data_IF_197596878263
#
_entry.id   IF_197596878263
#
_cell.length_a   1.000
_cell.length_b   1.000
_cell.length_c   1.000
_cell.angle_alpha   90.00
_cell.angle_beta   90.00
_cell.angle_gamma   90.00
#
_symmetry.space_group_name_H-M   'P 1'
#
loop_
_entity.id
_entity.type
_entity.pdbx_description
1 polymer ?
#
# COMPACT_ATOMS: atom_id res chain seq x y z
N UNK A 1 28.71 3.62 18.50
CA UNK A 1 27.05 3.05 17.74
C UNK A 1 26.88 1.67 17.53
N UNK A 2 27.92 0.68 17.63
CA UNK A 2 27.45 -0.57 17.27
C UNK A 2 26.90 -1.54 18.55
N UNK A 3 26.97 -0.90 19.69
CA UNK A 3 26.85 -1.39 20.82
C UNK A 3 25.21 -1.47 21.08
N UNK A 4 24.47 -0.12 20.24
CA UNK A 4 22.93 0.15 20.50
C UNK A 4 22.12 -0.68 19.79
N UNK A 5 22.66 -1.10 18.38
CA UNK A 5 22.21 -1.47 17.33
C UNK A 5 22.18 -3.05 17.63
N UNK A 6 22.84 -3.59 18.30
CA UNK A 6 23.10 -5.13 18.55
C UNK A 6 22.02 -5.21 19.97
N UNK A 7 22.04 -4.57 20.55
CA UNK A 7 20.78 -4.38 21.65
C UNK A 7 19.34 -4.39 21.27
N UNK A 8 19.30 -3.44 20.13
CA UNK A 8 18.06 -3.39 19.54
C UNK A 8 17.81 -4.77 18.74
N UNK A 9 18.55 -5.33 17.57
CA UNK A 9 18.43 -6.94 17.09
C UNK A 9 17.87 -7.46 18.06
N UNK A 10 18.58 -8.14 19.02
CA UNK A 10 18.13 -8.85 20.65
C UNK A 10 16.81 -8.17 20.76
N UNK A 11 16.11 -7.44 20.82
CA UNK A 11 14.88 -7.00 21.11
C UNK A 11 13.73 -7.57 19.88
N UNK A 12 14.62 -7.41 18.71
CA UNK A 12 13.25 -7.69 17.89
C UNK A 12 13.39 -9.13 17.34
N UNK A 13 14.67 -9.67 17.41
CA UNK A 13 14.75 -11.03 17.42
C UNK A 13 13.84 -11.69 18.24
N UNK A 14 13.63 -11.49 19.47
CA UNK A 14 13.13 -12.24 20.27
C UNK A 14 11.31 -12.07 20.42
N UNK A 15 11.12 -10.73 20.41
CA UNK A 15 9.69 -10.58 19.61
C UNK A 15 8.97 -11.03 18.64
N UNK A 16 10.17 -11.19 17.37
CA UNK A 16 10.01 -11.92 16.54
C UNK A 16 9.32 -13.55 16.65
N UNK A 17 10.28 -13.97 17.51
CA UNK A 17 10.53 -15.39 18.02
C UNK A 17 9.33 -15.85 18.87
N UNK A 18 8.28 -14.93 18.89
CA UNK A 18 7.61 -15.21 20.22
C UNK A 18 6.00 -14.23 19.77
N UNK A 19 6.35 -13.97 18.54
CA UNK A 19 4.64 -13.34 17.63
C UNK A 19 3.96 -14.99 17.50
N UNK A 20 2.53 -14.50 17.50
CA UNK A 20 2.01 -13.78 17.84
C UNK A 20 1.66 -12.91 19.28
N UNK A 21 2.38 -13.61 20.40
CA UNK A 21 1.62 -13.39 21.76
C UNK A 21 1.98 -11.93 22.74
N UNK A 22 3.16 -11.74 22.11
CA UNK A 22 4.28 -10.55 22.50
C UNK A 22 4.47 -10.21 23.85
N UNK A 23 5.27 -9.60 24.37
CA UNK A 23 6.08 -9.47 25.65
C UNK A 23 5.70 -8.49 26.40
N UNK A 24 5.73 -8.59 27.59
CA UNK A 24 5.35 -7.49 28.42
C UNK A 24 7.87 -6.54 28.76
N UNK A 25 7.52 -5.44 29.03
CA UNK A 25 8.75 -4.93 29.58
C UNK A 25 9.72 -5.81 30.54
N UNK A 26 9.07 -6.78 31.45
CA UNK A 26 9.24 -7.18 32.78
C UNK A 26 10.41 -8.75 31.97
N UNK A 27 9.43 -9.20 30.63
CA UNK A 27 9.63 -10.40 30.31
C UNK A 27 10.65 -10.41 29.04
N UNK A 28 10.65 -9.13 28.53
CA UNK A 28 12.28 -9.28 27.65
C UNK A 28 13.36 -9.00 28.40
N UNK A 29 13.09 -8.25 29.22
CA UNK A 29 14.11 -7.64 30.70
C UNK A 29 14.80 -8.99 31.12
N UNK A 30 13.75 -9.97 31.48
CA UNK A 30 14.40 -11.35 32.07
C UNK A 30 15.05 -12.06 31.20
N UNK A 31 14.41 -12.18 29.61
CA UNK A 31 14.71 -13.07 28.72
C UNK A 31 16.25 -12.66 28.29
N UNK A 32 16.43 -11.39 28.12
CA UNK A 32 17.66 -10.71 27.52
C UNK A 32 18.61 -10.68 28.68
N UNK A 33 18.65 -10.64 29.91
CA UNK A 33 18.97 -10.25 30.66
C UNK A 33 19.50 -8.71 30.83
N UNK A 34 18.86 -7.86 30.22
CA UNK A 34 18.37 -6.17 30.39
C UNK A 34 18.05 -5.96 31.66
N UNK A 35 18.50 -4.03 31.89
CA UNK A 35 17.63 -3.58 33.19
C UNK A 35 16.43 -3.19 32.66
N UNK A 36 15.60 -3.26 33.02
CA UNK A 36 14.31 -3.17 32.53
C UNK A 36 13.71 -1.55 31.90
N UNK A 37 14.43 -0.62 32.74
CA UNK A 37 14.76 1.24 32.40
C UNK A 37 15.25 1.02 31.10
N UNK A 38 15.98 0.22 30.85
CA UNK A 38 16.96 0.41 29.17
C UNK A 38 16.03 -0.44 28.12
N UNK A 39 15.62 -1.13 28.55
CA UNK A 39 14.36 -1.72 27.50
C UNK A 39 13.17 -1.24 27.56
N UNK A 40 12.49 -0.73 28.42
CA UNK A 40 11.56 0.68 28.26
C UNK A 40 11.91 1.51 27.47
N UNK A 41 13.15 1.97 27.71
CA UNK A 41 13.65 3.21 26.40
C UNK A 41 13.92 2.87 25.13
N UNK A 42 14.26 1.21 25.00
CA UNK A 42 14.77 0.84 23.97
C UNK A 42 13.61 0.31 22.65
N UNK A 43 12.23 -0.23 23.98
CA UNK A 43 11.48 -0.17 23.16
C UNK A 43 10.20 1.10 22.40
N UNK A 44 10.81 2.85 23.61
CA UNK A 44 10.52 3.92 23.37
C UNK A 44 10.81 3.65 21.33
N UNK A 45 12.12 4.00 21.83
CA UNK A 45 13.11 4.05 20.72
C UNK A 45 12.59 3.14 19.24
N UNK A 46 12.85 2.18 19.34
CA UNK A 46 12.04 0.96 18.65
C UNK A 46 10.18 1.09 17.90
N UNK A 47 10.25 1.87 18.94
CA UNK A 47 7.84 1.75 18.65
C UNK A 47 8.02 3.34 17.78
N UNK A 48 8.71 4.22 18.10
CA UNK A 48 8.79 5.47 17.24
C UNK A 48 9.97 5.66 16.11
N UNK A 49 10.59 4.46 15.50
CA UNK A 49 11.20 3.86 14.23
C UNK A 49 9.82 3.15 13.42
N UNK A 50 8.73 2.44 13.97
CA UNK A 50 7.84 1.76 13.78
C UNK A 50 8.90 0.37 13.35
N UNK A 51 9.45 -0.36 14.20
CA UNK A 51 10.40 -1.51 14.47
C UNK A 51 9.54 -2.18 15.30
N UNK A 52 8.85 -2.29 16.21
CA UNK A 52 7.97 -2.77 17.30
C UNK A 52 6.57 -1.82 17.53
N UNK A 53 5.43 -2.84 17.33
CA UNK A 53 3.90 -2.09 18.18
C UNK A 53 3.86 -3.03 19.69
N UNK A 54 3.07 -1.52 19.97
CA UNK A 54 2.60 -2.07 22.10
C UNK A 54 0.80 -1.64 21.92
N UNK A 55 0.84 -2.92 22.31
CA UNK A 55 -0.52 -3.07 22.82
C UNK A 55 -1.10 -3.20 24.13
N UNK A 56 -2.01 -2.25 25.02
CA UNK A 56 -2.22 -2.19 26.38
C UNK A 56 -2.89 -3.57 26.36
N UNK A 57 -2.54 -4.38 27.50
CA UNK A 57 -3.42 -5.63 28.06
C UNK A 57 -3.23 -5.71 29.72
N UNK A 58 -4.73 -5.23 30.14
CA UNK A 58 -4.79 -4.37 31.09
C UNK A 58 -3.65 -3.59 32.02
N UNK A 59 -3.08 -3.76 32.68
CA UNK A 59 -2.41 -2.68 33.17
C UNK A 59 -0.81 -2.59 32.62
N UNK A 60 -0.53 -3.79 32.03
CA UNK A 60 0.94 -3.95 31.42
C UNK A 60 0.81 -3.71 29.89
N UNK A 61 2.10 -3.32 29.01
CA UNK A 61 2.14 -3.13 28.15
C UNK A 61 2.68 -4.23 27.34
N UNK A 62 2.04 -5.15 25.97
CA UNK A 62 3.03 -5.73 25.19
C UNK A 62 2.77 -5.31 24.05
N UNK A 63 4.55 -5.50 23.47
CA UNK A 63 5.28 -5.54 22.43
C UNK A 63 5.58 -6.20 21.46
N UNK A 64 5.51 -6.21 20.12
CA UNK A 64 5.52 -7.39 19.17
C UNK A 64 5.70 -6.74 18.53
N UNK A 65 6.48 -7.01 17.22
CA UNK A 65 7.31 -6.79 15.98
C UNK A 65 6.08 -6.19 15.34
N UNK A 66 6.44 -4.91 14.76
CA UNK A 66 5.68 -4.19 14.13
C UNK A 66 5.35 -4.86 12.82
N UNK A 67 3.85 -5.56 12.37
CA UNK A 67 3.84 -5.69 11.49
C UNK A 67 3.71 -4.63 9.96
N UNK A 68 4.61 -4.95 9.24
CA UNK A 68 4.28 -4.17 8.20
C UNK A 68 3.80 -4.83 6.83
N UNK A 69 2.62 -4.70 6.70
CA UNK A 69 2.16 -5.54 5.34
C UNK A 69 2.86 -4.60 4.33
N UNK A 70 2.98 -5.33 3.27
CA UNK A 70 3.68 -4.89 2.06
C UNK A 70 3.10 -3.60 1.50
N UNK A 71 3.18 -2.62 0.79
CA UNK A 71 2.35 -2.04 0.64
C UNK A 71 1.39 -2.43 -1.27
N UNK A 72 1.81 -3.60 -1.43
CA UNK A 72 1.68 -4.33 -2.56
C UNK A 72 0.54 -4.81 -2.11
N UNK A 73 0.61 -5.67 -0.75
CA UNK A 73 -0.77 -6.27 -0.16
C UNK A 73 -2.06 -5.13 0.10
N UNK A 74 -1.68 -4.19 0.57
CA UNK A 74 -2.51 -2.94 1.62
C UNK A 74 -3.33 -2.50 0.17
N UNK A 75 -1.99 -2.27 -1.46
CA UNK A 75 -2.83 -1.71 -2.05
C UNK A 75 -4.05 -2.86 -2.95
N UNK A 76 -3.62 -4.00 -2.84
CA UNK A 76 -4.53 -5.21 -3.24
C UNK A 76 -5.67 -5.36 -2.18
N UNK A 77 -5.60 -4.78 -0.99
CA UNK A 77 -6.83 -4.71 0.01
C UNK A 77 -8.21 -3.56 -0.08
N UNK A 78 -7.31 -2.81 -0.89
CA UNK A 78 -8.38 -1.54 -1.66
C UNK A 78 -9.31 -2.37 -1.88
N UNK A 79 -11.01 -1.58 -1.75
CA UNK A 79 -11.86 -1.83 -2.79
C UNK A 79 -12.40 -1.24 -3.12
N UNK A 80 -11.53 0.14 -3.71
CA UNK A 80 -11.69 0.85 -4.85
C UNK A 80 -11.10 -0.33 -6.18
N UNK A 81 -11.43 0.20 -7.54
CA UNK A 81 -10.35 -0.41 -8.32
C UNK A 81 -9.82 0.69 -9.19
N UNK A 82 -8.14 0.48 -8.64
CA UNK A 82 -6.92 1.15 -8.99
C UNK A 82 -6.11 0.58 -10.04
N UNK A 83 -5.84 1.60 -11.27
CA UNK A 83 -4.71 1.21 -12.08
C UNK A 83 -3.81 2.68 -11.59
N UNK A 84 -2.39 2.50 -11.64
CA UNK A 84 -1.28 3.63 -11.98
C UNK A 84 -0.59 3.33 -13.12
N UNK A 85 -0.60 4.28 -14.15
CA UNK A 85 -0.28 4.21 -15.32
C UNK A 85 1.32 5.50 -15.52
N UNK A 86 1.96 4.67 -16.52
CA UNK A 86 3.18 5.71 -16.83
C UNK A 86 2.82 7.30 -18.02
N UNK A 87 3.29 7.76 -18.35
CA UNK A 87 3.29 9.04 -19.12
C UNK A 87 2.74 8.97 -20.33
N UNK A 88 3.14 7.62 -20.91
CA UNK A 88 2.84 6.39 -22.41
C UNK A 88 1.63 5.92 -21.86
N UNK A 89 0.38 6.03 -20.51
CA UNK A 89 -0.24 4.97 -20.51
C UNK A 89 -0.07 3.52 -20.59
N UNK A 90 1.45 2.99 -20.57
CA UNK A 90 1.31 1.63 -19.80
C UNK A 90 1.40 1.48 -18.05
N UNK A 91 0.84 0.42 -17.94
CA UNK A 91 0.78 -0.10 -16.41
C UNK A 91 1.48 -0.22 -15.80
N UNK A 92 1.60 0.24 -14.62
CA UNK A 92 2.57 0.74 -14.09
C UNK A 92 1.95 -0.63 -12.70
N UNK A 93 1.15 -0.16 -12.38
CA UNK A 93 0.42 -0.95 -11.46
C UNK A 93 -1.07 -1.26 -11.18
N UNK A 94 -1.59 -2.30 -10.59
CA UNK A 94 -2.78 -2.56 -10.65
C UNK A 94 -3.42 -3.56 -9.45
N UNK A 95 -4.76 -3.30 -8.72
CA UNK A 95 -4.93 -4.03 -7.49
C UNK A 95 -5.94 -4.54 -8.27
N UNK A 96 -6.27 -5.40 -7.04
CA UNK A 96 -6.80 -6.94 -7.28
C UNK A 96 -8.57 -6.67 -7.39
N UNK A 97 -8.82 -4.84 -7.13
CA UNK A 97 -10.39 -4.64 -7.56
C UNK A 97 -10.39 -4.50 -8.49
N UNK A 98 -9.40 -4.04 -9.23
CA UNK A 98 -9.23 -3.39 -10.77
C UNK A 98 -9.39 -4.40 -11.80
N UNK A 99 -9.06 -5.74 -11.57
CA UNK A 99 -9.14 -6.75 -12.19
C UNK A 99 -10.49 -7.15 -12.14
N UNK A 100 -11.03 -7.55 -10.66
CA UNK A 100 -12.30 -8.03 -10.09
C UNK A 100 -13.23 -7.21 -10.95
N UNK A 101 -13.52 -6.33 -10.78
CA UNK A 101 -14.09 -4.86 -11.34
C UNK A 101 -14.60 -4.69 -12.30
N UNK A 102 -13.43 -4.91 -13.29
CA UNK A 102 -13.52 -4.94 -15.04
C UNK A 102 -13.69 -6.34 -15.59
N UNK A 103 -13.63 -7.75 -14.40
CA UNK A 103 -13.38 -8.91 -15.18
C UNK A 103 -12.95 -8.92 -15.88
N UNK A 104 -11.23 -8.64 -15.94
CA UNK A 104 -10.19 -9.03 -16.62
C UNK A 104 -9.71 -10.23 -15.74
N UNK A 105 -8.98 -11.26 -17.21
CA UNK A 105 -8.51 -12.65 -16.76
C UNK A 105 -6.99 -12.45 -16.35
N UNK A 106 -6.92 -13.50 -14.91
CA UNK A 106 -5.78 -13.23 -13.61
C UNK A 106 -4.72 -13.95 -14.80
N UNK A 107 -4.64 -14.44 -15.84
CA UNK A 107 -3.73 -15.25 -16.36
C UNK A 107 -2.93 -14.12 -17.21
N UNK A 108 -3.80 -12.56 -17.23
CA UNK A 108 -3.19 -11.79 -18.46
C UNK A 108 -1.70 -11.36 -17.81
N UNK A 109 -0.76 -10.73 -17.82
CA UNK A 109 -0.03 -9.99 -17.75
C UNK A 109 -0.35 -8.31 -18.37
N UNK A 110 -0.44 -8.02 -17.29
CA UNK A 110 -0.77 -6.70 -17.40
C UNK A 110 0.07 -5.15 -16.97
N UNK A 111 0.85 -5.28 -16.41
CA UNK A 111 2.18 -4.98 -15.72
C UNK A 111 2.90 -4.28 -17.42
N UNK A 112 2.98 -3.13 -18.15
CA UNK A 112 3.36 -2.92 -18.93
C UNK A 112 2.79 -2.51 -20.22
N UNK A 113 1.91 -3.52 -20.37
CA UNK A 113 1.00 -3.62 -21.22
C UNK A 113 -0.26 -1.99 -21.00
N UNK A 114 -0.29 -1.82 -22.82
CA UNK A 114 -0.66 -0.38 -22.55
C UNK A 114 -2.57 -0.62 -21.94
N UNK A 115 -2.96 0.73 -21.43
CA UNK A 115 -4.63 0.38 -20.69
C UNK A 115 -5.22 0.54 -21.58
N UNK A 116 -5.09 1.11 -23.43
CA UNK A 116 -6.32 0.52 -24.25
C UNK A 116 -6.43 -0.49 -25.18
N UNK A 117 -5.28 -1.50 -24.71
CA UNK A 117 -5.10 -2.84 -25.04
C UNK A 117 -5.69 -3.38 -24.42
N UNK A 118 -5.86 -3.23 -23.01
CA UNK A 118 -7.01 -3.96 -22.09
C UNK A 118 -8.74 -4.59 -23.09
N UNK A 119 -8.57 -3.36 -23.82
CA UNK A 119 -10.20 -3.51 -24.55
C UNK A 119 -11.71 -3.40 -24.05
N UNK A 120 -11.14 -2.55 -22.57
CA UNK A 120 -12.04 -2.19 -21.26
C UNK A 120 -13.47 -1.87 -22.18
N UNK A 121 -15.04 -2.34 -21.74
CA UNK A 121 -15.66 -1.24 -22.26
C UNK A 121 -16.05 0.26 -21.74
N UNK A 122 -15.44 0.57 -20.55
CA UNK A 122 -15.08 1.67 -20.06
C UNK A 122 -14.33 2.52 -20.98
N UNK A 123 -13.69 2.29 -21.12
CA UNK A 123 -12.81 3.24 -22.43
C UNK A 123 -13.07 3.08 -23.82
N UNK A 124 -14.60 2.41 -23.82
CA UNK A 124 -15.12 2.84 -25.26
C UNK A 124 -16.40 4.18 -25.70
N UNK A 125 -16.21 4.89 -24.38
CA UNK A 125 -16.74 6.07 -24.13
C UNK A 125 -16.16 7.04 -24.62
N UNK A 126 -16.03 7.89 -25.38
CA UNK A 126 -14.94 8.94 -25.98
C UNK A 126 -14.67 10.20 -25.09
N UNK A 127 -15.85 10.30 -24.06
CA UNK A 127 -15.65 11.48 -23.22
C UNK A 127 -14.30 11.12 -21.93
N UNK A 128 -14.40 9.92 -21.39
CA UNK A 128 -13.20 9.42 -20.93
C UNK A 128 -12.15 8.99 -21.59
N UNK A 129 -11.66 8.88 -22.54
CA UNK A 129 -10.55 9.06 -23.58
C UNK A 129 -10.20 10.21 -23.52
N UNK A 130 -10.99 11.00 -24.07
CA UNK A 130 -10.25 12.35 -24.19
C UNK A 130 -9.97 12.83 -22.81
N UNK A 131 -10.63 12.71 -21.59
CA UNK A 131 -10.19 13.18 -20.74
C UNK A 131 -9.05 12.64 -19.81
N UNK A 132 -8.56 11.15 -20.29
CA UNK A 132 -7.25 10.75 -20.14
C UNK A 132 -6.12 11.11 -20.88
N UNK A 133 -6.65 11.69 -22.20
CA UNK A 133 -5.59 12.73 -23.18
C UNK A 133 -5.27 13.93 -23.08
N UNK A 134 -6.11 14.71 -22.33
CA UNK A 134 -6.06 15.69 -21.46
C UNK A 134 -4.55 16.05 -20.18
N UNK A 135 -5.10 14.63 -19.71
CA UNK A 135 -4.47 14.94 -18.60
C UNK A 135 -2.97 14.54 -18.98
N UNK A 136 -2.56 13.34 -19.83
CA UNK A 136 -1.30 13.32 -20.63
C UNK A 136 -0.78 14.54 -20.78
N UNK A 137 -1.71 15.39 -21.77
CA UNK A 137 -0.75 16.93 -22.62
C UNK A 137 -0.84 17.50 -21.23
N UNK A 138 -0.92 17.65 -19.90
CA UNK A 138 -1.09 18.17 -18.90
C UNK A 138 -1.96 19.82 -19.15
N UNK A 139 -3.07 19.40 -19.84
CA UNK A 139 -4.07 20.10 -20.08
C UNK A 139 -5.23 20.23 -18.94
N UNK A 140 -6.24 21.01 -19.26
CA UNK A 140 -7.15 20.94 -18.25
C UNK A 140 -8.36 19.94 -18.42
N UNK A 141 -8.34 18.94 -17.41
CA UNK A 141 -8.95 17.88 -17.49
C UNK A 141 -10.29 17.88 -16.55
N UNK A 142 -11.14 16.46 -16.65
CA UNK A 142 -11.89 16.69 -15.32
C UNK A 142 -11.34 15.82 -13.91
N UNK A 143 -11.45 15.84 -12.49
CA UNK A 143 -10.83 15.36 -12.21
C UNK A 143 -11.66 13.86 -11.41
N UNK A 144 -12.87 14.09 -11.87
CA UNK A 144 -13.84 13.08 -11.77
C UNK A 144 -15.22 13.11 -12.78
N UNK A 145 -15.62 11.94 -12.78
CA UNK A 145 -16.62 11.35 -14.15
C UNK A 145 -17.60 10.43 -13.93
N UNK A 146 -19.16 10.40 -13.67
CA UNK A 146 -19.42 9.25 -14.28
C UNK A 146 -19.99 8.74 -15.15
N UNK A 147 -19.52 7.33 -15.44
CA UNK A 147 -19.92 6.90 -16.82
C UNK A 147 -21.24 5.55 -16.55
N UNK A 148 -21.98 5.15 -17.14
CA UNK A 148 -23.14 4.45 -17.04
C UNK A 148 -23.08 3.40 -18.06
N UNK A 149 -22.18 2.11 -17.62
CA UNK A 149 -22.24 1.38 -18.96
C UNK A 149 -23.83 0.38 -19.25
N UNK A 150 -23.99 0.83 -20.24
CA UNK A 150 -25.44 0.43 -20.85
C UNK A 150 -25.96 -0.65 -21.25
N UNK A 151 -25.04 -2.16 -21.04
CA UNK A 151 -24.61 -3.28 -21.18
C UNK A 151 -25.57 -4.12 -19.53
N UNK A 152 -24.83 -3.19 -18.45
CA UNK A 152 -24.92 -3.66 -17.42
C UNK A 152 -25.68 -3.11 -16.30
N UNK A 153 -25.92 -1.48 -16.48
CA UNK A 153 -26.44 -0.36 -15.67
C UNK A 153 -25.63 -0.28 -14.61
N UNK A 154 -24.53 -0.36 -14.29
CA UNK A 154 -23.59 -0.22 -13.76
C UNK A 154 -23.26 1.52 -13.93
N UNK A 155 -22.95 1.98 -12.71
CA UNK A 155 -22.83 3.12 -12.47
C UNK A 155 -21.06 2.76 -11.99
N UNK A 156 -20.10 3.67 -12.55
CA UNK A 156 -18.52 3.53 -12.09
C UNK A 156 -18.64 5.32 -12.15
N UNK A 157 -17.73 5.72 -10.84
CA UNK A 157 -17.06 6.45 -10.79
C UNK A 157 -15.86 7.00 -11.14
N UNK A 158 -15.56 7.54 -11.91
CA UNK A 158 -13.61 7.52 -12.11
C UNK A 158 -13.46 8.97 -11.68
N UNK A 159 -12.10 8.74 -10.97
CA UNK A 159 -11.32 9.55 -10.59
C UNK A 159 -10.03 9.60 -10.95
N UNK A 160 -9.76 10.67 -11.34
CA UNK A 160 -8.19 10.52 -12.20
C UNK A 160 -7.23 11.80 -11.39
N UNK A 161 -6.56 11.14 -11.37
CA UNK A 161 -5.01 11.96 -10.47
C UNK A 161 -3.76 11.45 -11.22
N UNK A 162 -2.96 13.39 -11.86
CA UNK A 162 -2.06 12.87 -12.09
C UNK A 162 -0.99 12.77 -11.03
N UNK A 163 0.60 11.73 -11.83
CA UNK A 163 1.22 11.40 -10.41
C UNK A 163 2.66 11.85 -11.08
N UNK A 164 3.56 12.15 -10.15
CA UNK A 164 4.85 12.39 -10.43
C UNK A 164 5.62 11.04 -10.33
N UNK A 165 6.13 10.77 -11.75
CA UNK A 165 7.15 9.78 -11.44
C UNK A 165 8.63 10.08 -11.46
N UNK A 166 9.43 9.33 -10.92
CA UNK A 166 10.28 9.35 -10.11
C UNK A 166 11.60 9.78 -12.00
N UNK A 167 10.85 9.31 -13.11
CA UNK A 167 11.61 9.50 -14.38
C UNK A 167 11.26 10.85 -14.73
N UNK A 168 10.08 11.74 -14.25
CA UNK A 168 9.53 13.49 -14.51
C UNK A 168 8.50 13.18 -15.54
N UNK A 169 8.35 12.29 -16.27
CA UNK A 169 7.04 12.60 -17.22
C UNK A 169 5.47 11.97 -16.06
N UNK A 170 4.47 12.94 -15.93
CA UNK A 170 3.53 12.64 -15.32
C UNK A 170 2.97 11.55 -15.55
N UNK A 171 2.42 10.37 -15.00
CA UNK A 171 1.80 9.56 -15.01
C UNK A 171 -0.06 9.92 -14.47
N UNK A 172 -0.33 8.72 -14.37
CA UNK A 172 -1.94 8.49 -14.39
C UNK A 172 -2.15 7.94 -12.81
N UNK A 173 -3.31 8.13 -12.35
CA UNK A 173 -4.13 7.04 -11.31
C UNK A 173 -5.57 7.32 -11.26
#
# INVERSE_FOLDING_TARGET
>A
MSEYQDKFSKIIDLLEDQAPQGLSISAIARELGMNRATVSKYLEMLQSSGDVSMQRFGRSKLYTPAQRVPLSELFDRLSNAIVILDADLHILMVNTSFIKTLGIHRERNLIGASLFDLNLRIFSDPAIRRNIERIRQSGTYLAEMQHIEDSTNHIYLLEFAPTVSHVGKPGIM
#
